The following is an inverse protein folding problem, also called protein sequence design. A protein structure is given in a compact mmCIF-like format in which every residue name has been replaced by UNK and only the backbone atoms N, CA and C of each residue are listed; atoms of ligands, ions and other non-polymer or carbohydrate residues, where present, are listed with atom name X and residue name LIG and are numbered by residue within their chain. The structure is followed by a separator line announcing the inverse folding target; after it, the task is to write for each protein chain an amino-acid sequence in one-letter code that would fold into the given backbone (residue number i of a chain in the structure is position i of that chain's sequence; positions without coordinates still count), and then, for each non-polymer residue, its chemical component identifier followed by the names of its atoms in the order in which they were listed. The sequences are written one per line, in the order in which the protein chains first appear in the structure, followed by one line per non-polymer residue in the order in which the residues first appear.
data_IF_122456017512
#
_entry.id   IF_122456017512
#
_cell.length_a   1.000
_cell.length_b   1.000
_cell.length_c   1.000
_cell.angle_alpha   90.00
_cell.angle_beta   90.00
_cell.angle_gamma   90.00
#
_symmetry.space_group_name_H-M   'P 1'
#
loop_
_entity.id
_entity.type
_entity.pdbx_description
1 polymer ?
#
# COMPACT_ATOMS: atom_id res chain seq x y z
N UNK A 1 -11.94 16.22 -34.02
CA UNK A 1 -12.82 15.62 -33.85
C UNK A 1 -13.49 16.09 -32.65
N UNK A 2 -14.42 16.82 -31.92
CA UNK A 2 -14.55 16.78 -30.54
C UNK A 2 -14.99 15.76 -29.75
N UNK A 3 -14.47 15.53 -28.54
CA UNK A 3 -14.71 14.26 -27.97
C UNK A 3 -16.41 14.74 -26.92
N UNK A 4 -17.50 14.27 -26.93
CA UNK A 4 -19.00 14.64 -26.02
C UNK A 4 -18.15 14.43 -24.54
N UNK A 5 -18.48 15.19 -24.00
CA UNK A 5 -18.52 15.18 -22.41
C UNK A 5 -19.58 14.37 -21.26
N UNK A 6 -19.24 14.37 -20.04
CA UNK A 6 -19.52 13.60 -18.52
C UNK A 6 -21.45 13.93 -19.19
N UNK A 7 -21.92 12.51 -19.10
CA UNK A 7 -22.51 12.88 -18.09
C UNK A 7 -23.23 11.19 -17.50
N UNK A 8 -22.50 11.21 -15.95
CA UNK A 8 -23.12 9.96 -15.03
C UNK A 8 -23.19 8.62 -15.80
N UNK A 9 -22.35 7.96 -15.81
CA UNK A 9 -21.87 6.37 -15.54
C UNK A 9 -22.26 5.76 -14.15
N UNK A 10 -23.33 5.48 -13.99
CA UNK A 10 -23.65 4.75 -12.64
C UNK A 10 -23.70 3.39 -13.15
N UNK A 11 -23.13 2.34 -13.63
CA UNK A 11 -23.23 1.27 -13.82
C UNK A 11 -24.73 0.65 -12.69
N UNK A 12 -25.38 0.88 -13.61
CA UNK A 12 -26.69 -0.31 -12.43
C UNK A 12 -26.51 -1.61 -12.75
N UNK A 13 -25.41 -1.91 -12.12
CA UNK A 13 -25.48 -3.72 -12.11
C UNK A 13 -25.94 -4.42 -11.09
N UNK A 14 -27.14 -4.70 -11.63
CA UNK A 14 -28.11 -5.61 -10.78
C UNK A 14 -27.67 -7.15 -11.33
N UNK A 15 -26.49 -7.09 -12.26
CA UNK A 15 -26.44 -9.03 -12.66
C UNK A 15 -24.68 -9.19 -13.01
N UNK A 16 -23.57 -8.68 -12.26
CA UNK A 16 -22.89 -9.15 -11.87
C UNK A 16 -22.92 -10.24 -10.55
N UNK A 17 -22.89 -11.58 -10.83
CA UNK A 17 -22.54 -12.75 -10.44
C UNK A 17 -21.19 -12.55 -9.02
N UNK A 18 -22.10 -11.72 -8.06
CA UNK A 18 -21.42 -11.42 -7.12
C UNK A 18 -21.46 -12.75 -5.92
N UNK A 19 -20.23 -12.67 -5.46
CA UNK A 19 -19.89 -14.52 -4.75
C UNK A 19 -21.11 -14.25 -3.84
N UNK A 20 -21.64 -15.58 -3.39
CA UNK A 20 -22.88 -15.61 -2.33
C UNK A 20 -22.69 -14.86 -1.22
N UNK A 21 -21.54 -15.09 -0.65
CA UNK A 21 -21.35 -14.36 0.62
C UNK A 21 -19.50 -14.31 0.86
N UNK A 22 -19.10 -13.69 2.07
CA UNK A 22 -18.23 -13.07 2.15
C UNK A 22 -16.93 -14.08 1.90
N UNK A 23 -17.06 -15.78 2.68
CA UNK A 23 -16.23 -16.74 2.45
C UNK A 23 -16.17 -17.20 1.40
N UNK A 24 -16.87 -17.29 0.43
CA UNK A 24 -16.89 -17.41 -1.00
C UNK A 24 -15.95 -16.13 -1.95
N UNK A 25 -16.39 -15.00 -1.54
CA UNK A 25 -15.43 -13.47 -2.10
C UNK A 25 -13.74 -14.07 -1.40
N UNK A 26 -14.06 -14.63 -0.43
CA UNK A 26 -12.13 -14.65 0.03
C UNK A 26 -11.37 -15.89 -0.56
N UNK A 27 -12.03 -16.95 -0.98
CA UNK A 27 -11.31 -17.64 -1.85
C UNK A 27 -11.41 -17.01 -2.97
N UNK A 28 -12.01 -16.53 -3.81
CA UNK A 28 -11.91 -15.97 -5.15
C UNK A 28 -11.39 -14.83 -4.90
N UNK A 29 -10.76 -13.88 -4.22
CA UNK A 29 -9.64 -13.09 -3.60
C UNK A 29 -8.46 -13.69 -3.51
N UNK A 30 -8.58 -14.81 -3.01
CA UNK A 30 -7.00 -15.52 -2.53
C UNK A 30 -6.57 -15.96 -4.02
N UNK A 31 -7.58 -16.88 -4.68
CA UNK A 31 -7.18 -16.79 -6.02
C UNK A 31 -6.60 -16.12 -7.26
N UNK A 32 -7.53 -15.02 -7.19
CA UNK A 32 -7.13 -13.65 -7.71
C UNK A 32 -5.56 -13.68 -7.37
N UNK A 33 -5.40 -13.56 -6.25
CA UNK A 33 -4.27 -12.94 -5.92
C UNK A 33 -2.63 -14.13 -5.92
N UNK A 34 -3.59 -14.81 -6.29
CA UNK A 34 -2.12 -16.19 -6.94
C UNK A 34 -2.22 -16.07 -8.29
N UNK A 35 -3.45 -15.35 -9.13
CA UNK A 35 -3.36 -15.29 -10.30
C UNK A 35 -2.34 -14.15 -10.94
N UNK A 36 -2.70 -12.74 -10.30
CA UNK A 36 -1.77 -11.70 -10.43
C UNK A 36 -0.46 -11.67 -10.32
N UNK A 37 -0.31 -12.56 -9.29
CA UNK A 37 1.24 -12.51 -8.68
C UNK A 37 1.94 -13.59 -9.82
N UNK A 38 1.40 -13.88 -10.79
CA UNK A 38 2.18 -14.46 -12.18
C UNK A 38 2.47 -13.44 -12.76
N UNK A 39 1.76 -12.32 -13.32
CA UNK A 39 2.02 -11.12 -13.85
C UNK A 39 3.02 -10.51 -13.24
N UNK A 40 3.83 -10.00 -11.82
CA UNK A 40 4.12 -9.57 -11.54
C UNK A 40 5.52 -10.34 -11.30
N UNK A 41 5.55 -11.64 -11.52
CA UNK A 41 6.47 -12.68 -11.28
C UNK A 41 7.50 -12.51 -12.91
N UNK A 42 6.57 -12.28 -13.79
CA UNK A 42 6.62 -12.07 -15.53
C UNK A 42 7.21 -10.74 -15.64
N UNK A 43 7.23 -9.66 -14.89
CA UNK A 43 7.38 -8.53 -14.94
C UNK A 43 9.29 -8.69 -14.38
N UNK A 44 9.61 -9.13 -13.21
CA UNK A 44 10.01 -9.73 -12.95
C UNK A 44 11.87 -10.13 -13.93
N UNK A 45 10.98 -11.14 -14.58
CA UNK A 45 11.60 -11.88 -16.02
C UNK A 45 12.35 -11.01 -16.80
N UNK A 46 10.93 -10.13 -16.88
CA UNK A 46 11.47 -9.05 -18.06
C UNK A 46 12.57 -8.04 -17.63
N UNK A 47 12.64 -7.96 -16.45
CA UNK A 47 13.69 -6.97 -16.28
C UNK A 47 15.23 -7.54 -16.24
N UNK A 48 15.29 -8.87 -16.41
CA UNK A 48 16.85 -9.09 -16.58
C UNK A 48 17.56 -8.71 -15.67
N UNK A 49 17.33 -8.90 -14.21
CA UNK A 49 17.62 -8.73 -12.84
C UNK A 49 19.10 -9.62 -12.80
N UNK A 50 20.45 -9.28 -11.78
CA UNK A 50 21.14 -9.92 -11.54
C UNK A 50 20.22 -10.81 -10.31
N UNK A 51 20.80 -12.06 -10.32
CA UNK A 51 20.68 -13.28 -9.12
C UNK A 51 20.15 -12.83 -8.16
N UNK A 52 20.97 -12.11 -7.41
CA UNK A 52 20.61 -11.83 -6.29
C UNK A 52 19.87 -10.67 -5.65
N UNK A 53 19.37 -9.97 -6.99
CA UNK A 53 18.34 -8.97 -6.72
C UNK A 53 16.88 -9.50 -7.09
N UNK A 54 16.54 -10.56 -8.58
CA UNK A 54 15.92 -11.02 -8.94
C UNK A 54 15.79 -12.26 -7.92
N UNK A 55 16.10 -13.29 -6.97
CA UNK A 55 15.73 -13.88 -5.94
C UNK A 55 15.32 -13.14 -4.70
N UNK A 56 15.52 -11.97 -4.72
CA UNK A 56 14.99 -11.07 -3.47
C UNK A 56 13.35 -10.95 -3.33
N UNK A 57 13.56 -10.55 -4.97
CA UNK A 57 11.97 -9.97 -5.27
C UNK A 57 11.17 -10.58 -5.37
N UNK A 58 11.02 -11.82 -6.22
CA UNK A 58 10.93 -13.61 -6.02
C UNK A 58 10.12 -13.70 -4.61
N UNK A 59 11.51 -13.99 -3.62
CA UNK A 59 11.28 -14.25 -2.42
C UNK A 59 10.10 -13.03 -1.56
N UNK A 60 10.22 -11.73 -1.53
CA UNK A 60 9.61 -10.43 -1.29
C UNK A 60 7.82 -10.62 -1.70
N UNK A 61 8.10 -10.86 -3.31
CA UNK A 61 6.63 -11.58 -4.11
C UNK A 61 5.92 -12.74 -2.81
N UNK A 62 6.31 -13.87 -3.12
CA UNK A 62 6.16 -14.44 -2.44
C UNK A 62 5.53 -15.01 -0.94
N UNK A 63 6.42 -14.16 0.11
CA UNK A 63 5.86 -13.71 0.90
C UNK A 63 4.83 -12.81 1.21
N UNK A 64 4.66 -11.74 0.28
CA UNK A 64 3.20 -11.37 0.20
C UNK A 64 2.23 -11.74 0.11
N UNK A 65 2.12 -12.76 -0.70
CA UNK A 65 1.44 -13.51 -1.42
C UNK A 65 1.01 -14.47 -0.08
N UNK A 66 2.06 -15.36 0.73
CA UNK A 66 1.28 -15.82 1.43
C UNK A 66 0.24 -15.13 2.69
N UNK A 67 1.08 -13.82 3.14
CA UNK A 67 0.64 -13.01 4.16
C UNK A 67 -0.66 -12.39 3.77
N UNK A 68 -0.96 -11.83 2.40
CA UNK A 68 -2.15 -11.10 2.09
C UNK A 68 -2.86 -12.45 2.09
N UNK A 69 -2.96 -13.62 1.54
CA UNK A 69 -3.81 -14.72 1.77
C UNK A 69 -4.44 -15.40 3.26
N UNK A 70 -3.21 -15.07 4.02
CA UNK A 70 -3.57 -15.33 5.21
C UNK A 70 -4.56 -14.34 6.41
N UNK A 71 -4.18 -13.11 5.85
CA UNK A 71 -4.89 -11.75 5.75
C UNK A 71 -6.19 -11.83 5.58
N UNK A 72 -6.62 -12.21 4.03
CA UNK A 72 -7.76 -12.05 3.67
C UNK A 72 -8.74 -13.10 3.99
N UNK A 73 -7.99 -14.71 4.47
CA UNK A 73 -8.97 -16.00 4.94
C UNK A 73 -9.41 -15.75 6.76
N UNK A 74 -8.48 -14.33 7.64
CA UNK A 74 -8.42 -14.51 8.51
C UNK A 74 -9.13 -12.95 9.28
N UNK A 75 -9.04 -11.75 8.52
CA UNK A 75 -8.99 -10.88 8.94
C UNK A 75 -10.18 -9.92 8.41
N UNK A 76 -11.12 -10.12 7.22
CA UNK A 76 -11.78 -9.01 7.19
C UNK A 76 -13.23 -10.05 7.10
N UNK A 77 -14.11 -8.86 7.78
CA UNK A 77 -15.42 -9.96 7.73
C UNK A 77 -16.73 -9.14 7.27
N UNK A 78 -16.51 -8.30 6.39
CA UNK A 78 -16.81 -7.95 4.82
C UNK A 78 -16.84 -7.84 3.82
N UNK A 79 -17.24 -7.65 2.63
CA UNK A 79 -16.29 -7.34 0.99
C UNK A 79 -15.24 -6.76 1.05
N UNK A 80 -16.02 -5.12 1.29
CA UNK A 80 -15.24 -4.16 1.41
C UNK A 80 -14.07 -4.28 2.24
N UNK A 81 -14.07 -4.86 3.51
CA UNK A 81 -12.86 -5.72 4.20
C UNK A 81 -11.84 -6.32 3.24
N UNK A 82 -12.73 -7.23 2.60
CA UNK A 82 -11.80 -7.92 1.49
C UNK A 82 -10.92 -7.37 0.86
N UNK A 83 -11.59 -6.52 0.22
CA UNK A 83 -11.04 -5.31 -0.94
C UNK A 83 -9.66 -4.42 -0.68
N UNK A 84 -9.99 -4.23 0.75
CA UNK A 84 -8.33 -3.32 0.81
C UNK A 84 -7.57 -4.39 1.09
N UNK A 85 -8.03 -5.46 2.17
CA UNK A 85 -7.03 -5.92 1.97
C UNK A 85 -6.02 -7.08 0.98
N UNK A 86 -7.06 -7.29 -0.29
CA UNK A 86 -6.78 -7.29 -1.16
C UNK A 86 -6.27 -6.20 -2.60
N UNK A 87 -6.42 -5.14 -2.16
CA UNK A 87 -6.09 -4.12 -3.10
C UNK A 87 -4.35 -3.94 -1.93
N UNK A 88 -4.17 -3.93 -0.96
CA UNK A 88 -2.91 -3.67 -0.03
C UNK A 88 -1.96 -4.57 -0.74
N UNK A 89 -2.28 -6.23 -0.76
CA UNK A 89 -1.50 -7.10 -1.16
C UNK A 89 -0.89 -6.93 -2.62
N UNK A 90 -1.66 -6.51 -3.50
CA UNK A 90 -1.51 -5.96 -5.06
C UNK A 90 -0.45 -5.37 -4.97
N UNK A 91 -0.80 -4.05 -4.29
CA UNK A 91 0.00 -2.50 -4.50
C UNK A 91 1.60 -3.22 -3.57
N UNK A 92 1.50 -4.22 -2.21
CA UNK A 92 2.51 -4.61 -2.11
C UNK A 92 3.46 -4.85 -2.99
N UNK A 93 2.93 -6.01 -3.38
CA UNK A 93 3.80 -7.18 -4.98
C UNK A 93 4.30 -6.11 -5.99
N UNK A 94 3.15 -5.04 -6.47
CA UNK A 94 3.83 -4.05 -7.13
C UNK A 94 5.34 -3.35 -6.91
N UNK A 95 4.87 -3.04 -5.30
CA UNK A 95 6.08 -2.12 -4.79
C UNK A 95 7.59 -3.30 -4.72
N UNK A 96 7.43 -4.55 -4.63
CA UNK A 96 8.56 -5.65 -4.72
C UNK A 96 8.95 -5.76 -5.76
N UNK A 97 7.80 -5.95 -6.89
CA UNK A 97 8.47 -6.27 -8.31
C UNK A 97 9.11 -4.53 -8.71
N UNK A 98 8.89 -3.36 -8.54
CA UNK A 98 9.82 -2.52 -8.55
C UNK A 98 10.70 -2.25 -8.08
N UNK A 99 11.40 -2.67 -6.91
CA UNK A 99 12.54 -2.96 -6.01
C UNK A 99 12.26 -1.75 -5.29
N UNK A 100 13.13 -1.62 -4.19
CA UNK A 100 13.61 -0.32 -3.34
C UNK A 100 15.31 -0.09 -3.79
N UNK A 101 15.38 0.79 -4.32
CA UNK A 101 16.51 1.12 -5.02
C UNK A 101 17.35 1.79 -3.74
N UNK A 102 16.66 2.68 -3.06
CA UNK A 102 17.23 2.80 -1.48
C UNK A 102 15.93 2.75 -0.01
N UNK A 103 16.63 3.18 0.34
CA UNK A 103 16.15 2.77 1.85
C UNK A 103 14.60 3.30 2.56
N UNK A 104 13.74 2.65 2.53
CA UNK A 104 12.66 2.88 3.00
C UNK A 104 11.66 2.16 3.68
N UNK A 105 11.31 2.71 5.20
CA UNK A 105 10.19 1.87 5.85
C UNK A 105 9.43 2.85 6.46
N UNK A 106 8.09 1.90 6.40
CA UNK A 106 7.10 2.26 7.61
C UNK A 106 6.66 1.67 8.25
N UNK A 107 5.99 2.66 9.18
CA UNK A 107 6.30 1.61 10.47
C UNK A 107 5.19 1.74 11.74
N UNK A 108 3.79 1.01 11.96
CA UNK A 108 2.88 0.81 12.83
C UNK A 108 2.93 -0.27 13.93
N UNK A 109 3.32 0.52 15.57
CA UNK A 109 3.65 0.17 16.19
C UNK A 109 4.62 -0.99 16.33
N UNK A 110 6.05 -0.64 15.20
CA UNK A 110 7.42 -0.47 14.97
C UNK A 110 7.16 -2.21 14.24
N UNK A 111 6.26 -2.93 13.70
CA UNK A 111 6.04 -3.48 12.91
C UNK A 111 5.78 -2.37 11.17
N UNK A 112 6.00 -3.39 10.39
CA UNK A 112 6.01 -2.71 8.77
C UNK A 112 5.07 -3.97 7.96
N UNK A 113 4.48 -3.44 7.13
CA UNK A 113 3.67 -4.01 6.06
C UNK A 113 2.63 -4.55 6.78
N UNK A 114 1.90 -5.40 7.63
CA UNK A 114 0.75 -6.10 8.32
C UNK A 114 1.19 -5.83 9.31
N UNK A 115 0.05 -4.86 10.06
CA UNK A 115 0.10 -4.82 11.62
C UNK A 115 -0.97 -4.55 12.21
N UNK A 116 -1.18 -4.12 13.04
CA UNK A 116 -2.42 -4.69 14.30
C UNK A 116 -2.37 -3.60 15.45
N UNK A 117 -3.14 -2.87 16.00
CA UNK A 117 -3.32 -1.65 16.94
C UNK A 117 -5.20 -1.41 17.04
N UNK A 118 -5.20 -0.75 18.27
CA UNK A 118 -6.39 -0.41 18.74
C UNK A 118 -7.05 0.93 18.11
N UNK A 119 -8.02 0.96 18.29
CA UNK A 119 -8.66 2.88 18.19
C UNK A 119 -8.13 4.21 18.67
N UNK A 120 -7.38 4.79 17.94
CA UNK A 120 -7.13 6.03 18.47
C UNK A 120 -6.39 7.07 17.69
N UNK A 121 -5.48 7.53 18.33
CA UNK A 121 -4.37 7.88 17.32
C UNK A 121 -3.53 7.39 17.38
N UNK A 122 -3.09 6.79 16.42
CA UNK A 122 -2.26 5.63 15.65
C UNK A 122 -0.47 6.40 15.08
N UNK A 123 0.65 6.41 15.61
CA UNK A 123 2.19 6.70 15.32
C UNK A 123 2.24 6.18 14.24
N UNK A 124 2.24 6.62 12.96
CA UNK A 124 3.01 6.37 11.82
C UNK A 124 4.58 6.71 11.45
N UNK A 125 5.49 5.87 11.86
CA UNK A 125 6.81 6.28 11.78
C UNK A 125 7.41 5.99 10.57
N UNK A 126 7.84 7.04 9.74
CA UNK A 126 8.44 7.00 8.79
C UNK A 126 10.00 7.35 8.13
N UNK A 127 10.49 5.99 7.99
CA UNK A 127 11.97 6.24 7.94
C UNK A 127 12.69 6.19 6.30
N UNK A 128 13.38 6.61 5.76
CA UNK A 128 14.55 6.88 4.95
C UNK A 128 15.48 7.19 4.50
N UNK A 129 16.28 6.71 3.86
CA UNK A 129 17.97 7.27 3.12
C UNK A 129 18.45 6.91 1.76
N UNK A 130 18.45 7.91 1.71
CA UNK A 130 19.42 8.30 -0.35
C UNK A 130 20.44 7.15 -0.11
N UNK A 131 20.34 6.91 -1.47
CA UNK A 131 21.81 6.44 -2.00
C UNK A 131 22.95 7.49 -2.20
N UNK A 132 24.26 7.26 -2.20
CA UNK A 132 25.31 7.94 -1.84
C UNK A 132 25.12 9.63 -1.37
N UNK A 133 24.49 9.68 -0.18
CA UNK A 133 24.58 10.59 0.29
C UNK A 133 23.30 11.50 -0.34
N UNK A 134 22.37 11.32 -1.18
CA UNK A 134 21.29 11.77 -1.64
C UNK A 134 20.76 11.98 -1.38
N UNK A 135 19.33 13.38 -0.94
CA UNK A 135 18.65 13.53 0.21
C UNK A 135 16.94 12.39 -0.28
N UNK A 136 16.47 12.31 0.75
CA UNK A 136 15.03 11.91 0.79
C UNK A 136 13.68 12.90 1.27
N UNK A 137 12.68 12.72 0.53
CA UNK A 137 11.46 14.16 0.55
C UNK A 137 10.52 13.26 1.03
N UNK A 138 9.21 13.34 1.74
CA UNK A 138 7.80 13.06 2.07
C UNK A 138 7.62 13.79 0.36
N UNK A 139 6.86 12.19 -0.69
CA UNK A 139 6.63 13.09 -1.70
C UNK A 139 4.46 12.88 -1.37
N UNK A 140 4.29 12.86 -2.79
CA UNK A 140 2.41 12.57 -2.95
C UNK A 140 2.41 11.71 -3.61
N UNK A 141 1.43 11.04 -3.29
CA UNK A 141 1.23 9.87 -3.76
C UNK A 141 0.68 10.16 -5.57
N UNK A 142 -0.62 11.58 -5.36
CA UNK A 142 -1.38 11.47 -6.79
C UNK A 142 -0.71 13.15 -6.72
N UNK A 143 -1.78 13.98 -7.68
CA UNK A 143 -1.30 15.45 -7.90
C UNK A 143 -1.48 15.68 -6.51
N UNK A 144 -3.01 15.91 -6.25
CA UNK A 144 -3.85 16.02 -5.05
C UNK A 144 -3.72 15.42 -3.57
N UNK A 145 -3.31 14.32 -3.46
CA UNK A 145 -3.37 13.20 -2.82
C UNK A 145 -1.87 12.62 -1.89
N UNK A 146 -1.38 13.15 -0.77
CA UNK A 146 0.03 13.09 -0.13
C UNK A 146 -0.47 11.71 -0.24
N UNK A 147 -1.06 11.00 0.11
CA UNK A 147 -1.53 9.18 0.86
C UNK A 147 -2.57 8.47 -0.60
N UNK A 148 -2.02 7.45 -0.57
CA UNK A 148 -3.29 6.30 -1.19
C UNK A 148 -3.79 6.25 0.13
N UNK A 149 -4.85 5.91 0.38
CA UNK A 149 -5.79 5.66 1.10
C UNK A 149 -6.99 4.86 0.92
N UNK A 150 -7.15 3.78 2.21
CA UNK A 150 -8.40 2.50 1.54
C UNK A 150 -9.04 2.12 3.17
N UNK A 151 -10.00 2.52 3.72
CA UNK A 151 -10.50 2.19 4.80
C UNK A 151 -12.06 1.19 5.42
N UNK A 152 -11.95 0.69 5.92
CA UNK A 152 -13.55 0.34 6.18
C UNK A 152 -14.21 0.95 7.23
N UNK A 153 -13.60 1.74 8.09
CA UNK A 153 -13.83 2.90 9.12
C UNK A 153 -13.63 4.36 8.59
N UNK A 154 -13.52 5.09 9.63
CA UNK A 154 -13.24 6.54 9.56
C UNK A 154 -11.68 6.98 9.70
N UNK A 155 -11.12 6.79 9.20
CA UNK A 155 -9.33 7.31 9.43
C UNK A 155 -8.70 8.27 8.42
N UNK A 156 -8.05 9.02 9.02
CA UNK A 156 -7.40 10.20 8.04
C UNK A 156 -5.64 10.61 8.88
N UNK A 157 -5.14 10.92 8.11
CA UNK A 157 -3.65 11.31 8.48
C UNK A 157 -4.04 13.31 8.90
N UNK A 158 -3.06 13.50 9.95
CA UNK A 158 -3.44 14.85 10.17
C UNK A 158 -2.23 15.29 9.66
N UNK A 159 -2.54 15.96 8.48
CA UNK A 159 -1.52 16.54 7.49
C UNK A 159 -1.05 17.98 7.72
N UNK A 160 -1.34 18.49 8.82
CA UNK A 160 -1.04 20.10 9.37
C UNK A 160 0.24 20.82 9.50
N UNK A 161 1.05 19.58 9.97
CA UNK A 161 2.36 19.60 10.36
C UNK A 161 3.36 18.67 9.80
N UNK A 162 3.31 18.53 8.53
CA UNK A 162 4.11 17.66 7.68
C UNK A 162 5.55 18.37 7.12
N UNK A 163 6.86 18.02 7.20
CA UNK A 163 7.45 18.36 6.90
C UNK A 163 7.59 18.78 5.36
N UNK A 164 7.92 19.94 4.71
CA UNK A 164 8.58 19.33 3.48
C UNK A 164 9.55 19.64 3.13
N UNK A 165 10.64 19.38 3.34
CA UNK A 165 12.32 19.94 3.14
C UNK A 165 12.59 18.71 3.08
N UNK A 166 13.58 18.01 2.33
CA UNK A 166 14.56 17.26 2.12
C UNK A 166 15.49 16.77 2.91
N UNK A 167 15.60 15.99 3.70
CA UNK A 167 17.04 15.17 4.46
C UNK A 167 17.29 14.14 4.60
N UNK A 168 18.58 14.42 4.62
CA UNK A 168 19.84 13.04 4.00
C UNK A 168 19.25 11.87 5.31
N UNK A 169 18.43 11.69 6.83
CA UNK A 169 17.93 10.85 7.27
C UNK A 169 16.40 11.68 7.65
N UNK A 170 15.62 11.22 6.61
CA UNK A 170 14.54 11.06 6.68
C UNK A 170 13.82 10.02 8.24
N UNK A 171 13.18 11.35 9.30
CA UNK A 171 12.50 10.53 10.46
C UNK A 171 11.45 11.23 11.13
N UNK A 172 10.28 10.84 10.21
CA UNK A 172 8.90 11.31 10.29
C UNK A 172 8.10 10.82 11.08
N UNK A 173 7.35 11.28 12.57
CA UNK A 173 5.98 10.91 12.66
C UNK A 173 4.74 11.35 12.37
N UNK A 174 3.95 10.67 12.01
CA UNK A 174 3.20 11.38 11.27
C UNK A 174 1.33 10.50 12.41
N UNK A 175 0.72 11.67 12.59
CA UNK A 175 -0.26 10.95 13.19
C UNK A 175 -1.58 10.46 12.64
N UNK A 176 -2.15 9.61 12.69
CA UNK A 176 -3.36 8.87 11.68
C UNK A 176 -4.40 8.86 12.72
N UNK A 177 -4.82 9.73 12.44
CA UNK A 177 -6.35 9.50 13.79
C UNK A 177 -7.18 8.73 13.20
N UNK A 178 -7.53 7.27 13.75
CA UNK A 178 -8.84 6.46 13.79
C UNK A 178 -9.16 6.40 14.84
N UNK A 179 -9.79 7.05 15.51
CA UNK A 179 -10.58 7.23 16.70
C UNK A 179 -12.06 6.57 16.38
N UNK A 180 -12.42 7.22 15.18
CA UNK A 180 -14.04 6.58 14.85
C UNK A 180 -13.21 5.18 14.20
N UNK A 181 -12.70 4.14 14.20
CA UNK A 181 -12.75 2.97 14.01
C UNK A 181 -13.42 2.44 15.47
N UNK A 182 -13.61 1.24 14.45
CA UNK A 182 -14.16 0.04 15.75
C UNK A 182 -13.43 -1.47 15.21
N UNK A 183 -13.63 -1.81 16.15
CA UNK A 183 -13.09 -3.50 16.06
C UNK A 183 -13.47 -3.92 14.72
N UNK A 184 -12.45 -4.53 14.15
CA UNK A 184 -12.36 -5.29 12.81
C UNK A 184 -12.26 -4.31 11.94
N UNK A 185 -12.46 -2.91 11.73
CA UNK A 185 -12.08 -2.16 10.67
C UNK A 185 -10.18 -2.02 10.23
N UNK A 186 -10.27 -2.08 8.89
CA UNK A 186 -9.15 -2.56 8.21
C UNK A 186 -8.64 -0.68 7.97
N UNK A 187 -7.66 -0.98 7.93
CA UNK A 187 -7.41 0.64 6.76
C UNK A 187 -5.66 0.41 6.09
N UNK A 188 -5.55 0.28 5.42
CA UNK A 188 -4.79 0.50 4.41
C UNK A 188 -3.93 2.19 3.48
N UNK A 189 -2.90 2.09 3.92
CA UNK A 189 -2.39 3.22 3.06
C UNK A 189 -1.09 2.97 2.60
N UNK A 190 -1.20 3.76 1.82
CA UNK A 190 0.34 4.28 1.00
C UNK A 190 1.15 5.68 1.26
N UNK A 191 2.57 5.13 1.75
CA UNK A 191 3.47 6.68 1.97
C UNK A 191 4.50 6.38 0.59
N UNK A 192 4.50 7.49 -0.07
CA UNK A 192 5.78 7.93 -1.15
C UNK A 192 6.86 8.58 -0.17
N UNK A 193 7.97 8.18 -0.76
CA UNK A 193 8.99 8.59 -0.45
C UNK A 193 10.11 8.76 -1.72
N UNK A 194 10.33 10.15 -1.93
CA UNK A 194 10.92 10.80 -3.39
C UNK A 194 12.70 10.82 -2.66
N UNK A 195 13.71 10.49 -3.61
CA UNK A 195 15.17 10.36 -3.50
C UNK A 195 15.35 11.54 -4.21
N UNK A 196 16.15 12.66 -3.82
CA UNK A 196 16.40 13.89 -4.53
C UNK A 196 17.73 14.17 -4.78
N UNK A 197 18.17 14.16 -6.42
CA UNK A 197 19.71 14.50 -6.18
C UNK A 197 19.75 15.83 -7.00
N UNK A 198 19.98 17.19 -6.43
CA UNK A 198 20.07 18.48 -7.20
C UNK A 198 19.51 18.89 -7.20
N UNK A 199 18.32 18.76 -5.99
CA UNK A 199 16.81 19.51 -6.08
C UNK A 199 16.15 18.98 -7.05
N UNK A 200 16.36 17.62 -7.85
CA UNK A 200 15.31 17.28 -8.70
C UNK A 200 14.87 15.26 -8.01
N UNK A 201 13.92 15.17 -8.42
CA UNK A 201 13.46 13.80 -8.21
C UNK A 201 14.17 13.10 -9.31
N UNK A 202 15.37 11.56 -8.02
CA UNK A 202 15.81 10.65 -9.01
C UNK A 202 15.11 9.92 -9.01
N UNK A 203 14.63 9.36 -8.18
CA UNK A 203 14.06 8.16 -7.34
C UNK A 203 12.62 8.29 -6.80
N UNK A 204 11.92 7.59 -7.09
CA UNK A 204 10.42 7.59 -5.78
C UNK A 204 10.16 6.04 -5.57
N UNK A 205 9.37 5.86 -4.37
CA UNK A 205 8.87 4.64 -4.05
C UNK A 205 7.66 4.68 -2.91
N UNK A 206 6.74 4.00 -3.48
CA UNK A 206 5.87 4.11 -2.10
C UNK A 206 5.50 2.75 -1.62
N UNK A 207 5.63 2.90 -0.02
CA UNK A 207 5.14 1.68 0.73
C UNK A 207 4.15 1.33 1.36
N UNK A 208 3.24 0.21 1.39
CA UNK A 208 2.07 0.13 1.67
C UNK A 208 2.27 -0.43 3.19
N UNK A 209 1.12 -0.15 3.93
CA UNK A 209 1.00 -0.65 5.34
C UNK A 209 -0.27 -0.63 5.48
N UNK A 210 -1.00 -1.72 5.90
CA UNK A 210 -2.13 -1.90 6.16
C UNK A 210 -2.33 -2.31 7.90
N UNK A 211 -3.48 -2.40 8.34
CA UNK A 211 -3.57 -1.91 9.68
C UNK A 211 -4.51 -2.71 10.41
N UNK A 212 -5.10 -3.55 10.97
CA UNK A 212 -6.25 -4.07 11.86
C UNK A 212 -6.78 -3.77 13.13
N UNK A 213 -7.49 -3.30 13.27
CA UNK A 213 -8.29 -2.56 14.38
C UNK A 213 -8.96 -3.48 15.57
N UNK A 214 -8.23 -3.67 16.43
CA UNK A 214 -8.78 -5.00 17.10
C UNK A 214 -9.15 -4.45 18.97
#
# INVERSE_FOLDING_TARGET
MAMPSDNSFVPDDENSERAPNVDSYRITCIDFIKDISRDYLDWVDRYELPDDEDKKRRTEIASIIERTNDWIAKVPQTFKAVDVVMNDGISKMAEATAGKPFQIGVFVNKKSGYTVTSPGIIDVNIKATGREGRKAKLGFHSKEERFRFETTGTAFFDETSIPEGEFDLLDINLKLNAEKCVQRDVISFTVVVSEIQDGTESDRRGVSTITHIV
#
